data_IF_493941229015
#
_entry.id   IF_493941229015
#
_cell.length_a   1.000
_cell.length_b   1.000
_cell.length_c   1.000
_cell.angle_alpha   90.00
_cell.angle_beta   90.00
_cell.angle_gamma   90.00
#
_symmetry.space_group_name_H-M   'P 1'
#
loop_
_entity.id
_entity.type
_entity.pdbx_description
1 polymer ?
#
# COMPACT_ATOMS: atom_id res chain seq x y z
N UNK A 1 7.11 -8.54 6.02
CA UNK A 1 5.82 -9.22 6.91
C UNK A 1 6.03 -7.68 7.93
N UNK A 2 4.50 -6.65 7.91
CA UNK A 2 4.48 -5.36 8.74
C UNK A 2 4.68 -5.92 9.99
N UNK A 3 4.88 -5.42 11.24
CA UNK A 3 4.76 -5.66 12.04
C UNK A 3 3.17 -5.22 13.08
N UNK A 4 2.97 -6.49 13.68
CA UNK A 4 1.47 -6.62 14.27
C UNK A 4 1.54 -5.80 15.44
N UNK A 5 0.94 -4.74 15.85
CA UNK A 5 0.57 -4.03 17.28
C UNK A 5 1.08 -2.75 17.03
N UNK A 6 1.86 -2.19 15.76
CA UNK A 6 2.00 -1.04 15.76
C UNK A 6 0.49 0.36 15.07
N UNK A 7 1.16 1.12 15.43
CA UNK A 7 -0.20 2.08 14.59
C UNK A 7 -0.34 1.86 13.59
N UNK A 8 -1.49 2.12 12.78
CA UNK A 8 -2.08 2.44 11.12
C UNK A 8 -1.32 3.08 10.55
N UNK A 9 -0.85 4.36 10.95
CA UNK A 9 0.40 5.16 10.21
C UNK A 9 1.41 4.52 10.19
N UNK A 10 1.97 3.51 11.26
CA UNK A 10 3.37 3.36 10.61
C UNK A 10 3.53 2.16 10.17
N UNK A 11 2.61 1.44 9.98
CA UNK A 11 2.12 0.34 8.54
C UNK A 11 1.97 0.72 7.33
N UNK A 12 1.34 1.98 7.40
CA UNK A 12 0.85 2.79 6.21
C UNK A 12 2.95 3.14 5.65
N UNK A 13 2.91 3.47 6.61
CA UNK A 13 4.39 4.34 6.27
C UNK A 13 5.50 2.97 5.97
N UNK A 14 5.56 1.98 6.46
CA UNK A 14 5.89 1.20 5.71
C UNK A 14 5.80 0.40 4.59
N UNK A 15 4.48 0.39 4.32
CA UNK A 15 4.01 0.11 3.16
C UNK A 15 4.45 1.14 1.89
N UNK A 16 4.76 2.29 2.31
CA UNK A 16 4.88 3.23 0.91
C UNK A 16 6.37 3.49 0.93
N UNK A 17 7.28 2.91 1.82
CA UNK A 17 9.02 2.54 1.91
C UNK A 17 9.09 1.44 0.93
N UNK A 18 8.91 0.40 0.84
CA UNK A 18 8.61 -1.11 0.47
C UNK A 18 8.41 -0.52 -1.27
N UNK A 19 7.28 0.31 -1.17
CA UNK A 19 7.22 0.21 -2.43
C UNK A 19 7.87 1.57 -3.48
N UNK A 20 8.49 2.61 -2.66
CA UNK A 20 9.44 3.08 -2.67
C UNK A 20 8.45 4.78 -3.05
N UNK A 21 7.46 5.21 -2.54
CA UNK A 21 6.69 6.17 -2.24
C UNK A 21 7.13 7.21 -1.72
N UNK A 22 8.16 7.20 -0.97
CA UNK A 22 7.95 7.93 0.01
C UNK A 22 7.98 9.21 -0.25
N UNK A 23 8.60 9.85 -1.42
CA UNK A 23 8.83 11.34 -1.60
C UNK A 23 7.37 11.72 -2.64
N UNK A 24 6.50 11.09 -2.86
CA UNK A 24 5.24 11.22 -3.66
C UNK A 24 3.85 10.75 -2.57
N UNK A 25 3.70 10.90 -0.99
CA UNK A 25 3.19 10.65 -0.07
C UNK A 25 3.30 11.83 0.88
N UNK A 26 2.31 12.40 1.89
CA UNK A 26 2.01 12.70 2.80
C UNK A 26 1.10 12.09 4.03
N UNK A 27 1.74 12.25 5.40
CA UNK A 27 0.80 11.30 5.87
C UNK A 27 0.35 12.71 7.08
N UNK A 28 -1.68 12.66 6.87
CA UNK A 28 -2.29 13.63 8.12
C UNK A 28 -2.46 12.84 8.86
N UNK A 29 -2.87 13.60 9.81
CA UNK A 29 -3.32 13.21 11.53
C UNK A 29 -3.99 11.79 11.25
N UNK A 30 -4.96 11.54 10.13
CA UNK A 30 -5.62 10.51 10.28
C UNK A 30 -6.06 10.22 9.06
N UNK A 31 -5.09 10.32 8.07
CA UNK A 31 -5.05 10.08 6.53
C UNK A 31 -3.72 10.25 6.08
N UNK A 32 -3.96 9.01 5.02
CA UNK A 32 -2.60 9.70 3.95
C UNK A 32 -3.17 9.96 2.77
N UNK A 33 -2.40 10.88 2.00
CA UNK A 33 -2.29 11.18 0.70
C UNK A 33 -1.23 10.82 -0.41
N UNK A 34 -1.85 10.90 -1.07
CA UNK A 34 -0.65 10.35 -2.07
C UNK A 34 -0.93 11.63 -3.46
N UNK A 35 0.47 12.41 -3.81
CA UNK A 35 0.23 13.87 -4.04
C UNK A 35 0.08 13.34 -5.89
N UNK A 36 0.71 12.46 -6.33
CA UNK A 36 0.78 11.85 -8.23
C UNK A 36 -0.39 11.03 -8.19
N UNK A 37 -1.43 10.81 -8.99
CA UNK A 37 -2.41 10.16 -9.85
C UNK A 37 -2.22 8.67 -10.47
N UNK A 38 -0.63 8.81 -10.91
CA UNK A 38 -0.22 7.73 -11.35
C UNK A 38 0.71 6.51 -10.43
N UNK A 39 0.74 7.26 -8.95
CA UNK A 39 1.55 6.09 -8.39
C UNK A 39 0.74 5.36 -7.66
N UNK A 40 -0.70 6.12 -7.55
CA UNK A 40 -2.11 5.78 -6.81
C UNK A 40 -2.46 4.58 -8.20
N UNK A 41 -2.60 4.82 -9.26
CA UNK A 41 -2.85 3.97 -10.39
C UNK A 41 -1.93 2.90 -10.32
N UNK A 42 -1.13 2.74 -10.19
CA UNK A 42 0.04 1.75 -10.12
C UNK A 42 0.13 1.02 -9.11
N UNK A 43 -0.27 1.92 -7.65
CA UNK A 43 -0.91 0.76 -6.62
C UNK A 43 -2.31 -0.04 -6.98
N UNK A 44 -2.91 -0.24 -7.45
CA UNK A 44 -4.56 -0.18 -7.94
C UNK A 44 -4.51 -1.57 -9.03
N UNK A 45 -2.95 -1.12 -9.91
CA UNK A 45 -2.76 -2.15 -10.65
C UNK A 45 -2.48 -3.34 -10.16
N UNK A 46 -1.12 -3.07 -9.04
CA UNK A 46 -0.48 -3.88 -8.27
C UNK A 46 -1.63 -4.60 -7.64
N UNK A 47 -2.48 -4.28 -6.76
CA UNK A 47 -3.35 -4.92 -6.28
C UNK A 47 -4.35 -5.36 -6.78
N UNK A 48 -4.95 -5.59 -8.11
CA UNK A 48 -5.54 -6.19 -8.89
C UNK A 48 -4.74 -7.59 -9.70
N UNK A 49 -3.75 -7.19 -9.99
CA UNK A 49 -2.66 -8.38 -9.99
C UNK A 49 -2.49 -9.49 -8.81
N UNK A 50 -2.52 -8.92 -7.73
CA UNK A 50 -2.35 -9.54 -6.46
C UNK A 50 -3.37 -10.13 -6.02
N UNK A 51 -5.09 -9.81 -6.22
CA UNK A 51 -6.05 -10.13 -5.83
C UNK A 51 -6.15 -11.79 -6.82
N UNK A 52 -5.90 -11.63 -8.06
CA UNK A 52 -5.80 -13.13 -8.92
C UNK A 52 -5.04 -13.84 -8.44
N UNK A 53 -3.80 -13.64 -7.78
CA UNK A 53 -3.23 -14.65 -7.15
C UNK A 53 -3.54 -15.02 -5.82
N UNK A 54 -4.20 -14.39 -5.12
CA UNK A 54 -4.96 -14.86 -3.82
C UNK A 54 -6.33 -15.68 -3.91
N UNK A 55 -6.94 -15.55 -5.61
CA UNK A 55 -7.85 -16.47 -6.10
C UNK A 55 -7.44 -17.43 -6.58
N UNK A 56 -6.19 -17.82 -6.80
CA UNK A 56 -5.63 -18.83 -7.54
C UNK A 56 -5.32 -19.80 -6.20
N UNK A 57 -4.81 -19.19 -4.87
CA UNK A 57 -4.33 -20.14 -4.05
C UNK A 57 -5.78 -20.31 -3.07
N UNK A 58 -7.04 -19.33 -3.12
CA UNK A 58 -7.89 -20.15 -2.22
C UNK A 58 -8.94 -21.09 -3.12
N UNK A 59 -8.80 -20.62 -4.57
CA UNK A 59 -9.00 -22.30 -5.21
C UNK A 59 -8.69 -23.70 -4.78
N UNK A 60 -7.27 -23.57 -4.72
CA UNK A 60 -7.21 -25.22 -4.28
C UNK A 60 -7.12 -25.31 -2.91
#
# INVERSE_FOLDING_TARGET
>A
LYPRGVPTKENAAYICRELNLENDVAYGNTKLFIKQPVSLFELEKKRTAGLQFIVVILQK
#
